data_IF_266789414050
#
_entry.id   IF_266789414050
#
_cell.length_a   1.000
_cell.length_b   1.000
_cell.length_c   1.000
_cell.angle_alpha   90.00
_cell.angle_beta   90.00
_cell.angle_gamma   90.00
#
_symmetry.space_group_name_H-M   'P 1'
#
loop_
_entity.id
_entity.type
_entity.pdbx_description
1 polymer ?
#
# COMPACT_ATOMS: atom_id res chain seq x y z
N UNK A 1 4.42 4.52 -26.08
CA UNK A 1 3.42 5.47 -24.83
C UNK A 1 4.08 5.91 -23.90
N UNK A 2 4.11 7.33 -23.87
CA UNK A 2 4.17 8.41 -22.81
C UNK A 2 3.34 8.52 -21.66
N UNK A 3 4.12 8.26 -20.77
CA UNK A 3 2.84 8.44 -19.44
C UNK A 3 3.07 9.31 -18.48
N UNK A 4 2.13 10.59 -18.30
CA UNK A 4 2.51 11.33 -17.61
C UNK A 4 2.40 11.03 -15.83
N UNK A 5 3.65 10.38 -15.09
CA UNK A 5 3.04 9.92 -13.76
C UNK A 5 3.12 10.79 -12.90
N UNK A 6 1.86 11.46 -11.85
CA UNK A 6 2.31 12.40 -10.92
C UNK A 6 2.87 12.21 -9.40
N UNK A 7 3.93 12.22 -9.45
CA UNK A 7 4.64 11.96 -7.94
C UNK A 7 4.71 12.57 -7.04
N UNK A 8 3.61 13.66 -7.12
CA UNK A 8 4.02 14.20 -5.64
C UNK A 8 3.70 14.00 -4.97
N UNK A 9 3.12 12.60 -4.14
CA UNK A 9 2.98 12.16 -3.10
C UNK A 9 4.39 11.18 -2.57
N UNK A 10 5.02 10.89 -3.63
CA UNK A 10 6.36 10.44 -2.76
C UNK A 10 7.59 11.22 -2.13
N UNK A 11 7.21 12.64 -2.16
CA UNK A 11 8.12 13.83 -2.01
C UNK A 11 7.63 13.98 -0.45
N UNK A 12 6.29 13.25 0.22
CA UNK A 12 5.84 13.24 1.20
C UNK A 12 6.82 12.66 2.96
N UNK A 13 7.87 12.05 1.81
CA UNK A 13 8.92 11.26 3.09
C UNK A 13 8.06 9.44 2.66
N UNK A 14 8.84 8.63 3.79
CA UNK A 14 8.71 7.20 3.71
C UNK A 14 7.13 6.60 4.26
N UNK A 15 6.46 5.93 2.92
CA UNK A 15 5.41 5.49 2.91
C UNK A 15 4.99 4.45 1.58
N UNK A 16 4.46 3.77 2.15
CA UNK A 16 3.84 2.21 0.86
C UNK A 16 3.49 2.96 -0.51
N UNK A 17 2.55 4.19 -0.02
CA UNK A 17 2.45 4.81 -1.44
C UNK A 17 3.47 5.65 -2.35
N UNK A 18 4.59 6.03 -1.44
CA UNK A 18 5.81 6.45 -1.86
C UNK A 18 6.15 5.47 -2.62
N UNK A 19 6.80 4.40 -1.72
CA UNK A 19 7.40 2.92 -2.19
C UNK A 19 6.99 2.91 -3.84
N UNK A 20 5.44 2.40 -3.81
CA UNK A 20 4.29 2.25 -5.21
C UNK A 20 4.82 3.32 -6.20
N UNK A 21 5.07 4.93 -5.91
CA UNK A 21 5.22 5.19 -7.01
C UNK A 21 6.36 5.35 -7.42
N UNK A 22 8.22 5.44 -6.80
CA UNK A 22 8.74 4.64 -7.41
C UNK A 22 9.63 3.89 -7.79
N UNK A 23 9.08 2.72 -7.41
CA UNK A 23 8.83 1.00 -7.90
C UNK A 23 8.55 1.00 -8.99
N UNK A 24 7.15 1.71 -9.53
CA UNK A 24 6.42 1.31 -10.43
C UNK A 24 6.55 2.40 -12.09
N UNK A 25 7.34 3.70 -11.23
CA UNK A 25 8.02 4.30 -11.92
C UNK A 25 8.97 3.63 -13.10
N UNK A 26 10.10 2.96 -11.97
CA UNK A 26 11.30 2.48 -12.50
C UNK A 26 11.15 0.80 -13.03
N UNK A 27 9.41 0.39 -12.66
CA UNK A 27 9.76 -0.83 -13.16
C UNK A 27 8.92 -0.46 -14.95
N UNK A 28 8.14 0.58 -14.91
CA UNK A 28 7.49 0.95 -16.48
C UNK A 28 8.66 1.25 -17.35
N UNK A 29 9.48 1.86 -16.95
CA UNK A 29 10.94 2.24 -17.61
C UNK A 29 11.79 0.78 -18.30
N UNK A 30 11.59 0.04 -17.11
CA UNK A 30 12.27 -1.16 -17.61
C UNK A 30 11.35 -2.26 -19.06
N UNK A 31 10.29 -1.47 -18.79
CA UNK A 31 8.99 -2.14 -20.10
C UNK A 31 9.11 -1.52 -20.81
N UNK A 32 10.04 -0.67 -21.23
CA UNK A 32 10.01 0.43 -22.35
C UNK A 32 8.53 1.57 -22.40
N UNK A 33 8.28 2.05 -21.43
CA UNK A 33 7.01 3.25 -21.39
C UNK A 33 7.96 4.37 -21.45
N UNK A 34 7.84 5.21 -21.38
CA UNK A 34 8.04 6.73 -21.62
C UNK A 34 7.52 7.01 -20.66
N UNK A 35 8.15 6.96 -19.33
CA UNK A 35 7.56 7.52 -18.14
C UNK A 35 7.96 9.15 -17.97
N UNK A 36 6.97 10.13 -17.83
CA UNK A 36 7.18 11.33 -17.70
C UNK A 36 7.17 11.73 -16.16
N UNK A 37 7.56 11.89 -14.94
CA UNK A 37 7.64 12.06 -13.52
C UNK A 37 7.37 13.42 -13.19
N UNK A 38 6.29 13.77 -12.89
CA UNK A 38 6.06 15.58 -12.41
C UNK A 38 5.41 15.31 -11.23
N UNK A 39 6.08 16.29 -10.14
CA UNK A 39 5.77 16.45 -8.83
C UNK A 39 5.75 18.35 -8.40
N UNK A 40 4.82 18.24 -7.88
CA UNK A 40 4.37 19.22 -7.25
C UNK A 40 5.47 19.72 -5.88
N UNK A 41 7.09 20.42 -6.13
CA UNK A 41 7.70 20.71 -4.91
C UNK A 41 6.87 21.79 -4.23
N UNK A 42 6.16 22.42 -4.35
CA UNK A 42 5.63 23.70 -3.81
C UNK A 42 4.43 23.20 -3.14
N UNK A 43 4.34 21.79 -2.82
CA UNK A 43 2.96 21.63 -1.36
C UNK A 43 3.63 21.54 -0.06
N UNK A 44 3.10 22.22 0.36
CA UNK A 44 2.99 22.65 2.01
C UNK A 44 3.01 21.09 2.68
N UNK A 45 3.78 20.71 3.96
CA UNK A 45 4.24 19.57 4.36
C UNK A 45 2.01 19.30 5.21
N UNK A 46 1.95 18.22 5.36
CA UNK A 46 0.60 17.90 5.98
C UNK A 46 0.37 18.80 7.40
N UNK A 47 -0.73 19.73 7.54
CA UNK A 47 -1.02 20.17 8.47
C UNK A 47 -2.38 19.73 9.45
N UNK A 48 -2.06 19.39 10.21
CA UNK A 48 -2.82 18.97 11.06
C UNK A 48 -4.49 19.02 11.52
N UNK A 49 -4.79 19.69 10.29
CA UNK A 49 -6.28 20.28 10.54
C UNK A 49 -6.16 21.52 10.22
N UNK A 50 -7.54 22.47 10.01
CA UNK A 50 -7.80 24.03 10.22
C UNK A 50 -7.88 24.71 8.60
N UNK A 51 -7.24 25.94 8.46
CA UNK A 51 -6.66 26.85 7.38
C UNK A 51 -5.68 26.25 6.77
N UNK A 52 -4.69 25.26 7.42
CA UNK A 52 -3.44 24.47 6.88
C UNK A 52 -4.22 23.56 6.10
N UNK A 53 -4.99 23.11 6.02
CA UNK A 53 -5.63 21.96 5.42
C UNK A 53 -6.26 22.37 4.38
N UNK A 54 -7.28 22.99 4.76
CA UNK A 54 -8.19 24.02 3.61
C UNK A 54 -7.25 24.47 2.57
N UNK A 55 -5.75 24.85 2.87
CA UNK A 55 -4.83 25.85 1.98
C UNK A 55 -4.15 24.53 1.07
N UNK A 56 -3.82 23.42 1.59
CA UNK A 56 -3.57 22.41 1.00
C UNK A 56 -4.32 21.67 0.06
N UNK A 57 -5.47 21.76 0.54
CA UNK A 57 -6.91 21.07 -0.91
C UNK A 57 -7.10 21.91 -1.52
N UNK A 58 -6.92 23.53 -1.63
CA UNK A 58 -7.21 24.34 -2.50
C UNK A 58 -5.84 23.93 -3.53
N UNK A 59 -4.72 24.06 -3.45
CA UNK A 59 -3.27 23.16 -3.65
C UNK A 59 -3.29 22.44 -4.45
N UNK A 60 -3.71 21.09 -3.70
CA UNK A 60 -3.96 19.62 -4.49
C UNK A 60 -4.75 19.53 -5.73
N UNK A 61 -6.27 20.73 -5.49
CA UNK A 61 -7.02 20.98 -6.17
C UNK A 61 -6.64 21.66 -7.31
N UNK A 62 -5.63 23.17 -7.55
CA UNK A 62 -4.81 23.51 -8.44
C UNK A 62 -3.97 22.84 -9.50
N UNK A 63 -2.96 21.86 -8.43
CA UNK A 63 -2.73 20.87 -9.29
C UNK A 63 -2.83 20.27 -9.97
N UNK A 64 -4.14 19.42 -9.52
CA UNK A 64 -4.60 18.44 -9.86
C UNK A 64 -5.64 19.19 -11.46
N UNK A 65 -6.29 20.51 -11.61
CA UNK A 65 -6.95 20.82 -12.52
C UNK A 65 -6.46 21.51 -13.33
N UNK A 66 -5.38 22.05 -13.14
CA UNK A 66 -4.76 22.93 -13.96
C UNK A 66 -2.96 22.78 -14.18
N UNK A 67 -2.46 22.71 -13.39
CA UNK A 67 -0.57 22.09 -13.57
C UNK A 67 -1.14 20.95 -14.43
N UNK A 68 -1.35 19.92 -13.33
CA UNK A 68 -0.67 18.81 -14.13
C UNK A 68 -1.51 18.43 -15.81
N UNK A 69 -2.43 18.83 -16.42
CA UNK A 69 -2.95 18.98 -17.39
C UNK A 69 -2.33 19.96 -18.51
N UNK A 70 -1.55 20.73 -18.03
CA UNK A 70 -0.61 21.85 -19.21
C UNK A 70 0.73 20.89 -18.92
N UNK A 71 1.30 20.40 -18.24
CA UNK A 71 2.14 19.61 -17.98
C UNK A 71 2.15 18.35 -19.02
N UNK A 72 1.28 17.70 -18.91
CA UNK A 72 0.44 16.44 -19.97
C UNK A 72 0.28 16.95 -21.76
N UNK A 73 -0.27 18.27 -21.68
CA UNK A 73 0.18 19.02 -22.99
C UNK A 73 1.16 19.65 -23.29
N UNK A 74 2.15 19.66 -22.80
CA UNK A 74 3.64 20.68 -23.11
C UNK A 74 4.04 19.36 -23.28
N UNK A 75 3.97 18.02 -22.80
CA UNK A 75 5.10 17.16 -23.01
C UNK A 75 4.13 15.98 -23.81
N UNK A 76 3.31 16.27 -24.49
CA UNK A 76 2.44 14.93 -25.71
C UNK A 76 1.91 14.17 -24.61
N UNK A 77 1.75 13.97 -23.60
CA UNK A 77 1.85 12.30 -22.93
C UNK A 77 -0.16 11.77 -23.81
N UNK A 78 0.34 10.90 -23.47
CA UNK A 78 -0.55 9.91 -24.22
C UNK A 78 -1.77 9.45 -23.05
N UNK A 79 -1.13 9.43 -21.58
CA UNK A 79 -2.19 9.01 -20.33
C UNK A 79 -1.40 9.74 -19.39
N UNK A 80 -2.39 10.29 -18.80
CA UNK A 80 -2.06 10.64 -17.41
C UNK A 80 -2.14 10.00 -16.08
N UNK A 81 -1.28 9.00 -15.65
CA UNK A 81 -2.08 8.53 -14.28
C UNK A 81 -1.57 8.94 -12.64
N UNK A 82 -3.07 9.21 -12.43
CA UNK A 82 -2.85 9.51 -10.97
C UNK A 82 -3.05 8.84 -10.06
N UNK A 83 -1.77 8.38 -8.78
CA UNK A 83 -1.14 7.14 -8.17
C UNK A 83 -2.05 7.01 -6.73
N UNK A 84 -3.09 7.84 -7.05
CA UNK A 84 -4.12 7.90 -5.82
C UNK A 84 -5.28 8.63 -6.45
N UNK A 85 -6.69 8.65 -5.80
CA UNK A 85 -7.68 8.94 -6.26
C UNK A 85 -7.87 10.66 -6.94
N UNK A 86 -7.52 10.87 -7.93
CA UNK A 86 -7.31 12.51 -8.41
C UNK A 86 -8.63 12.54 -10.15
N UNK A 87 -8.48 13.28 -10.25
CA UNK A 87 -9.58 13.24 -11.80
C UNK A 87 -9.22 14.64 -12.52
N UNK A 88 -8.41 15.38 -13.25
CA UNK A 88 -8.39 16.42 -14.14
C UNK A 88 -10.13 16.34 -14.64
N UNK A 89 -10.90 17.41 -14.51
CA UNK A 89 -11.86 17.96 -15.09
C UNK A 89 -11.96 17.85 -16.83
N UNK A 90 -11.10 18.86 -17.31
CA UNK A 90 -10.26 19.19 -18.42
C UNK A 90 -8.29 18.24 -18.83
N UNK A 91 -8.51 17.37 -19.35
CA UNK A 91 -7.17 16.86 -19.45
C UNK A 91 -7.38 16.70 -21.28
N UNK A 92 -5.86 16.72 -21.74
CA UNK A 92 -5.33 16.77 -22.74
C UNK A 92 -5.84 15.17 -23.64
N UNK A 93 -5.50 14.21 -22.67
CA UNK A 93 -5.34 12.80 -22.64
C UNK A 93 -6.19 11.71 -21.55
N UNK A 94 -6.34 11.07 -21.82
CA UNK A 94 -7.05 10.02 -21.33
C UNK A 94 -6.33 9.89 -19.29
N UNK A 95 -6.99 9.77 -18.76
CA UNK A 95 -6.63 9.56 -17.23
C UNK A 95 -7.32 7.90 -16.46
N UNK A 96 -5.70 7.58 -15.75
CA UNK A 96 -6.14 6.30 -14.98
C UNK A 96 -5.90 6.26 -13.65
N UNK A 97 -6.73 5.95 -12.96
CA UNK A 97 -6.85 6.87 -11.18
C UNK A 97 -6.21 5.36 -10.48
N UNK A 98 -5.27 4.96 -9.38
CA UNK A 98 -4.86 4.12 -8.26
C UNK A 98 -5.52 4.13 -7.60
N UNK A 99 -6.66 2.97 -7.10
CA UNK A 99 -6.97 2.71 -5.67
C UNK A 99 -6.08 1.88 -5.00
N UNK A 100 -5.60 2.30 -3.89
CA UNK A 100 -4.52 1.42 -3.14
C UNK A 100 -5.71 0.54 -1.89
N UNK A 101 -6.75 1.10 -1.18
CA UNK A 101 -8.15 0.57 -0.66
C UNK A 101 -9.22 1.49 -0.22
N UNK A 102 -10.04 0.87 0.34
CA UNK A 102 -11.30 1.60 0.50
C UNK A 102 -11.54 1.41 2.15
N UNK A 103 -10.72 1.41 3.19
CA UNK A 103 -10.80 1.34 4.73
C UNK A 103 -11.68 2.52 5.02
N UNK A 104 -11.50 3.70 5.08
CA UNK A 104 -12.73 4.19 4.96
C UNK A 104 -14.36 4.51 4.90
N UNK A 105 -14.50 3.56 3.89
CA UNK A 105 -15.65 2.90 3.69
C UNK A 105 -16.51 1.57 4.41
N UNK A 106 -14.98 0.66 4.24
CA UNK A 106 -14.92 -0.35 5.50
C UNK A 106 -15.28 -0.13 6.77
N UNK A 107 -13.98 0.63 7.51
CA UNK A 107 -14.31 0.71 9.10
C UNK A 107 -14.59 2.00 8.97
N UNK A 108 -15.49 2.82 8.71
CA UNK A 108 -15.81 4.13 9.20
C UNK A 108 -15.60 4.68 10.45
N UNK A 109 -15.33 3.95 11.65
CA UNK A 109 -15.27 3.99 13.04
C UNK A 109 -13.76 4.46 13.31
N UNK A 110 -12.56 4.09 12.42
CA UNK A 110 -11.25 4.39 12.43
C UNK A 110 -10.86 5.56 11.21
N UNK A 111 -11.93 6.93 10.90
CA UNK A 111 -11.50 7.57 10.12
C UNK A 111 -12.66 8.71 10.84
N UNK A 112 -11.74 10.14 10.79
CA UNK A 112 -12.80 11.12 11.36
C UNK A 112 -13.83 11.75 9.87
N UNK A 113 -14.66 11.20 10.94
CA UNK A 113 -16.28 11.93 9.69
C UNK A 113 -16.27 12.73 8.94
N UNK A 114 -15.64 13.60 9.17
CA UNK A 114 -15.37 14.89 7.78
C UNK A 114 -14.12 14.58 6.87
N UNK A 115 -13.21 13.41 7.16
CA UNK A 115 -12.49 12.99 5.75
C UNK A 115 -13.31 12.47 5.53
N UNK A 116 -13.78 11.26 6.32
CA UNK A 116 -14.73 10.20 5.89
C UNK A 116 -15.46 10.58 4.78
N UNK A 117 -16.50 11.76 4.81
CA UNK A 117 -17.21 12.24 3.82
C UNK A 117 -16.78 13.02 2.34
N UNK A 118 -15.50 13.49 3.08
CA UNK A 118 -14.84 14.68 1.70
C UNK A 118 -14.02 13.24 0.95
N UNK A 119 -13.02 11.91 1.39
CA UNK A 119 -12.48 10.98 0.68
C UNK A 119 -13.83 10.35 -0.36
N UNK A 120 -14.94 9.38 0.35
CA UNK A 120 -15.60 9.31 0.25
C UNK A 120 -16.34 9.78 -1.69
N UNK A 121 -16.53 11.27 -1.51
CA UNK A 121 -17.58 11.89 -2.34
C UNK A 121 -16.29 12.17 -3.60
N UNK A 122 -14.99 12.46 -3.01
CA UNK A 122 -14.15 13.25 -4.05
C UNK A 122 -13.07 11.77 -4.75
N UNK A 123 -12.76 10.80 -4.23
CA UNK A 123 -12.38 9.97 -4.39
C UNK A 123 -13.18 8.66 -5.38
N UNK A 124 -14.38 8.25 -5.18
CA UNK A 124 -15.65 7.95 -5.60
C UNK A 124 -15.59 8.79 -7.34
N UNK A 125 -15.60 9.84 -7.09
CA UNK A 125 -15.76 11.02 -8.36
C UNK A 125 -15.18 10.99 -9.31
N UNK A 126 -13.54 11.03 -8.54
CA UNK A 126 -12.19 10.38 -9.25
C UNK A 126 -12.30 9.18 -10.12
N UNK A 127 -12.33 8.23 -9.19
CA UNK A 127 -12.50 6.61 -10.07
C UNK A 127 -13.70 6.26 -11.01
N UNK A 128 -14.76 7.08 -10.67
CA UNK A 128 -15.57 6.89 -11.78
C UNK A 128 -15.63 8.07 -13.27
N UNK A 129 -15.23 8.81 -13.13
CA UNK A 129 -14.85 9.84 -14.21
C UNK A 129 -13.63 9.42 -14.94
N UNK A 130 -12.29 8.18 -14.31
CA UNK A 130 -11.24 7.99 -14.59
C UNK A 130 -11.39 7.31 -15.74
N UNK A 131 -11.33 6.92 -16.97
CA UNK A 131 -11.10 6.28 -18.32
C UNK A 131 -10.77 4.85 -17.90
N UNK A 132 -9.53 4.75 -17.17
CA UNK A 132 -9.47 3.08 -16.43
C UNK A 132 -8.69 3.51 -14.98
N UNK A 133 -9.30 2.56 -14.42
CA UNK A 133 -8.67 1.76 -12.69
C UNK A 133 -8.07 1.27 -12.77
N UNK A 134 -6.86 1.24 -11.85
CA UNK A 134 -6.46 0.30 -11.00
C UNK A 134 -6.56 0.04 -9.84
N UNK A 135 -6.59 -1.59 -9.62
CA UNK A 135 -6.98 -2.13 -8.23
C UNK A 135 -5.58 -2.92 -7.84
N UNK A 136 -5.27 -2.32 -6.48
CA UNK A 136 -4.09 -3.25 -6.38
C UNK A 136 -4.34 -4.68 -5.60
N UNK A 137 -5.21 -4.76 -5.54
CA UNK A 137 -6.17 -6.45 -5.29
C UNK A 137 -7.31 -6.39 -5.65
N UNK A 138 -7.64 -7.68 -5.97
CA UNK A 138 -8.85 -8.10 -6.28
C UNK A 138 -9.72 -7.75 -4.96
N UNK A 139 -9.55 -7.72 -3.63
CA UNK A 139 -9.85 -7.25 -2.69
C UNK A 139 -10.40 -5.89 -2.70
N UNK A 140 -9.82 -5.19 -3.49
CA UNK A 140 -9.88 -3.65 -3.88
C UNK A 140 -10.58 -3.32 -4.99
N UNK A 141 -10.40 -4.34 -5.65
CA UNK A 141 -11.54 -4.30 -6.93
C UNK A 141 -12.77 -4.34 -6.51
N UNK A 142 -13.04 -5.55 -5.73
CA UNK A 142 -14.63 -6.03 -5.36
C UNK A 142 -15.16 -4.94 -4.37
N UNK A 143 -14.18 -4.34 -3.75
CA UNK A 143 -14.83 -2.97 -2.80
C UNK A 143 -14.89 -2.01 -3.65
N UNK A 144 -14.34 -1.29 -4.75
CA UNK A 144 -14.62 -0.39 -5.63
C UNK A 144 -15.93 -0.85 -6.96
N UNK A 145 -16.42 -2.11 -7.04
CA UNK A 145 -17.32 -2.55 -7.36
C UNK A 145 -18.93 -2.07 -6.64
N UNK A 146 -18.75 -2.73 -6.04
CA UNK A 146 -19.65 -3.31 -4.70
C UNK A 146 -19.91 -1.81 -3.85
N UNK A 147 -19.21 -0.56 -3.37
CA UNK A 147 -19.40 0.40 -2.68
C UNK A 147 -19.24 1.92 -3.42
N UNK A 148 -18.79 1.48 -4.71
CA UNK A 148 -18.91 2.68 -5.23
C UNK A 148 -19.64 2.53 -6.87
N UNK A 149 -20.00 1.26 -7.52
CA UNK A 149 -20.60 1.08 -8.47
C UNK A 149 -19.78 0.89 -9.95
N UNK A 150 -18.13 0.78 -9.67
CA UNK A 150 -17.49 0.99 -10.48
C UNK A 150 -17.71 -0.28 -11.79
N UNK A 151 -17.92 -0.29 -12.64
CA UNK A 151 -18.19 -1.19 -13.94
C UNK A 151 -16.83 -1.81 -14.01
N UNK A 152 -16.69 -3.50 -13.56
CA UNK A 152 -15.53 -4.04 -14.00
C UNK A 152 -14.73 -4.13 -14.78
N UNK A 153 -15.36 -3.66 -16.01
CA UNK A 153 -14.60 -3.86 -17.23
C UNK A 153 -13.50 -3.24 -17.30
N UNK A 154 -13.31 -1.83 -16.58
CA UNK A 154 -12.62 -0.29 -16.43
C UNK A 154 -11.71 -0.78 -15.75
N UNK A 155 -11.62 -1.63 -14.73
CA UNK A 155 -10.94 -1.66 -13.53
C UNK A 155 -9.68 -3.22 -13.76
N UNK A 156 -8.40 -2.68 -13.65
CA UNK A 156 -7.40 -3.58 -14.01
C UNK A 156 -6.66 -3.73 -12.33
N UNK A 157 -6.19 -5.06 -12.32
CA UNK A 157 -6.22 -5.44 -11.07
C UNK A 157 -3.82 -5.71 -11.11
N UNK A 158 -3.48 -4.92 -10.32
CA UNK A 158 -2.46 -4.80 -10.65
C UNK A 158 -1.64 -4.86 -9.51
N UNK A 159 -1.32 -6.42 -8.94
CA UNK A 159 -0.64 -6.17 -7.08
C UNK A 159 0.99 -5.56 -7.32
N UNK A 160 1.35 -5.28 -6.06
CA UNK A 160 2.46 -4.97 -6.08
C UNK A 160 3.73 -5.74 -6.04
N UNK A 161 4.50 -5.40 -6.21
CA UNK A 161 6.40 -6.16 -6.28
C UNK A 161 6.33 -5.44 -4.85
N UNK A 162 8.28 -6.53 -4.26
CA UNK A 162 8.28 -5.84 -2.86
C UNK A 162 8.39 -4.58 -3.24
N UNK A 163 8.45 -3.98 -1.88
CA UNK A 163 8.07 -2.73 -1.69
C UNK A 163 9.90 -2.21 -1.95
N UNK A 164 10.57 -2.11 -0.85
CA UNK A 164 12.17 -2.02 -0.47
C UNK A 164 13.01 -2.88 -1.39
N UNK A 165 13.86 -2.47 -1.99
CA UNK A 165 15.21 -3.25 -2.71
C UNK A 165 16.02 -3.58 -0.98
N UNK A 166 15.28 -4.49 -0.76
CA UNK A 166 16.34 -4.80 0.82
C UNK A 166 17.95 -5.65 -0.22
N UNK A 167 18.72 -4.51 -0.10
CA UNK A 167 20.36 -5.35 -0.51
C UNK A 167 20.74 -6.66 -0.70
N UNK A 168 20.38 -7.49 -0.95
CA UNK A 168 20.74 -9.00 -1.06
C UNK A 168 19.52 -9.33 -0.87
N UNK A 169 18.42 -9.06 -1.47
CA UNK A 169 17.12 -9.84 -1.50
C UNK A 169 17.07 -10.55 -2.72
N UNK A 170 17.62 -10.83 -3.73
CA UNK A 170 17.76 -11.54 -4.84
C UNK A 170 18.57 -12.60 -4.78
N UNK A 171 19.06 -13.07 -3.70
CA UNK A 171 19.73 -14.35 -3.34
C UNK A 171 19.25 -15.50 -2.17
N UNK A 172 18.21 -14.81 -1.97
CA UNK A 172 16.82 -14.90 -0.70
C UNK A 172 17.41 -16.32 0.07
N UNK A 173 18.05 -16.83 0.19
CA UNK A 173 18.65 -18.22 1.13
C UNK A 173 19.02 -17.82 2.67
N UNK A 174 18.91 -16.62 3.09
CA UNK A 174 18.71 -16.37 4.44
C UNK A 174 17.81 -17.18 5.59
N UNK A 175 18.12 -18.28 5.96
CA UNK A 175 17.25 -19.22 7.03
C UNK A 175 17.03 -17.69 8.34
N UNK A 176 15.51 -17.84 8.61
CA UNK A 176 15.05 -17.40 10.05
C UNK A 176 16.54 -17.64 11.15
N UNK A 177 16.55 -16.33 11.43
CA UNK A 177 17.74 -16.65 13.28
C UNK A 177 17.67 -17.64 13.76
N UNK A 178 18.47 -18.24 14.35
CA UNK A 178 18.50 -19.67 15.28
C UNK A 178 18.18 -18.92 16.38
N UNK A 179 18.61 -17.91 17.01
CA UNK A 179 17.86 -16.90 17.40
C UNK A 179 17.56 -15.50 17.42
N UNK A 180 16.31 -15.60 17.42
CA UNK A 180 15.93 -14.29 16.99
C UNK A 180 15.28 -13.22 18.45
N UNK A 181 15.93 -12.22 17.90
CA UNK A 181 15.82 -11.08 19.18
C UNK A 181 14.30 -10.72 19.62
N UNK A 182 13.64 -10.31 18.38
CA UNK A 182 12.41 -9.20 19.00
C UNK A 182 11.00 -10.16 17.84
N UNK A 183 10.31 -9.16 17.73
CA UNK A 183 9.09 -9.57 16.78
C UNK A 183 9.47 -7.84 16.37
N UNK A 184 8.71 -8.12 15.18
CA UNK A 184 8.46 -6.27 14.43
C UNK A 184 7.21 -5.82 14.16
N UNK A 185 7.09 -5.03 14.36
CA UNK A 185 5.86 -4.42 13.52
C UNK A 185 5.98 -3.08 13.07
N UNK A 186 5.36 -2.92 11.71
CA UNK A 186 5.68 -1.88 10.60
C UNK A 186 4.79 -1.07 10.75
N UNK A 187 4.58 0.01 10.88
CA UNK A 187 3.75 1.09 10.89
C UNK A 187 3.80 2.24 11.61
N UNK A 188 2.32 3.19 11.76
CA UNK A 188 2.16 4.61 12.30
C UNK A 188 1.12 3.67 13.10
N UNK A 189 0.71 4.30 14.23
CA UNK A 189 -0.14 4.26 15.47
C UNK A 189 -1.80 5.14 14.89
N UNK A 190 -2.53 4.06 13.58
CA UNK A 190 -3.65 4.09 12.90
C UNK A 190 -4.49 3.46 13.76
N UNK A 191 -6.03 3.48 13.79
CA UNK A 191 -6.73 2.81 14.50
C UNK A 191 -7.06 1.55 13.67
N UNK A 192 -7.41 1.42 12.47
CA UNK A 192 -7.06 0.28 11.43
C UNK A 192 -6.24 -0.30 11.13
N UNK A 193 -5.20 -0.17 11.71
CA UNK A 193 -3.68 -1.26 11.82
C UNK A 193 -3.78 -1.89 13.55
N UNK A 194 -4.38 -1.45 14.12
CA UNK A 194 -5.15 -2.26 15.37
C UNK A 194 -3.49 -2.55 16.33
N UNK A 195 -2.70 -1.37 16.27
CA UNK A 195 -1.45 -1.77 17.33
C UNK A 195 -2.40 -1.81 18.89
N UNK A 196 -3.15 -1.51 19.47
CA UNK A 196 -3.84 -1.74 20.83
C UNK A 196 -4.01 -3.30 21.14
N UNK A 197 -4.44 -3.85 19.96
CA UNK A 197 -4.40 -5.49 20.24
C UNK A 197 -3.19 -6.07 20.42
N UNK A 198 -2.20 -5.76 19.59
CA UNK A 198 -0.90 -6.19 19.22
C UNK A 198 0.03 -6.16 21.01
N UNK A 199 -0.45 -4.53 21.40
CA UNK A 199 0.15 -4.27 22.97
C UNK A 199 -0.38 -4.95 23.71
N UNK A 200 -1.89 -5.75 23.85
CA UNK A 200 -2.37 -6.06 24.74
C UNK A 200 -2.30 -7.85 24.92
N UNK A 201 -1.72 -8.39 23.26
CA UNK A 201 -1.87 -9.74 23.12
C UNK A 201 -0.06 -9.58 23.66
N UNK A 202 1.06 -8.70 23.40
CA UNK A 202 2.32 -8.75 23.83
C UNK A 202 1.95 -8.86 25.15
N UNK A 203 2.19 -7.79 25.96
CA UNK A 203 1.38 -7.49 27.58
C UNK A 203 1.19 -9.17 28.13
N UNK A 204 0.37 -10.22 27.52
CA UNK A 204 -0.16 -11.71 28.32
C UNK A 204 0.93 -12.51 27.62
N UNK A 205 1.97 -12.32 26.23
CA UNK A 205 2.49 -13.19 26.03
C UNK A 205 3.77 -13.05 27.17
N UNK A 206 4.32 -12.04 27.25
CA UNK A 206 5.50 -11.02 28.72
C UNK A 206 5.18 -12.19 29.87
N UNK A 207 3.95 -11.86 29.87
CA UNK A 207 3.50 -12.27 31.39
C UNK A 207 3.37 -13.80 31.53
N UNK A 208 3.20 -14.55 30.34
CA UNK A 208 3.12 -16.17 30.84
C UNK A 208 4.43 -17.11 30.16
N UNK A 209 5.15 -15.88 29.38
CA UNK A 209 6.82 -16.62 29.18
C UNK A 209 8.00 -15.95 29.93
N UNK A 210 7.71 -14.58 31.05
CA UNK A 210 8.59 -14.66 31.63
C UNK A 210 9.84 -13.77 31.14
N UNK A 211 11.03 -13.98 31.89
CA UNK A 211 12.36 -13.16 31.76
C UNK A 211 12.49 -14.17 30.01
N UNK A 212 12.34 -14.72 29.47
CA UNK A 212 13.15 -15.41 28.10
C UNK A 212 12.17 -14.67 27.57
N UNK A 213 11.20 -13.80 27.35
CA UNK A 213 9.99 -13.29 26.27
C UNK A 213 10.72 -12.31 25.52
N UNK A 214 10.77 -12.42 23.76
CA UNK A 214 11.43 -11.62 23.02
C UNK A 214 10.33 -10.01 23.25
N UNK A 215 11.52 -9.53 22.44
CA UNK A 215 11.33 -8.05 22.61
C UNK A 215 9.97 -7.73 21.34
N UNK A 216 9.35 -6.73 21.53
CA UNK A 216 8.47 -5.97 20.23
C UNK A 216 8.87 -4.87 19.76
N UNK A 217 9.43 -4.70 18.70
CA UNK A 217 10.00 -3.66 17.89
C UNK A 217 8.58 -2.99 17.45
N UNK A 218 8.31 -1.82 17.13
CA UNK A 218 7.37 -0.77 16.45
C UNK A 218 8.54 0.23 15.43
N UNK A 219 8.45 -0.40 14.59
CA UNK A 219 9.37 0.71 13.41
C UNK A 219 8.21 1.34 12.67
N UNK A 220 8.40 2.70 12.82
CA UNK A 220 7.50 3.70 12.58
C UNK A 220 7.12 5.00 12.90
N UNK A 221 5.92 5.58 13.37
CA UNK A 221 5.85 6.55 14.19
C UNK A 221 5.25 6.39 14.77
N UNK A 222 4.84 5.24 15.73
CA UNK A 222 4.13 4.86 16.93
C UNK A 222 4.95 5.06 17.59
N UNK A 223 3.59 5.37 18.47
CA UNK A 223 4.14 6.44 19.97
C UNK A 223 3.10 6.09 21.32
N UNK A 224 3.09 4.55 21.33
CA UNK A 224 2.55 4.07 22.15
C UNK A 224 2.54 4.55 23.81
N UNK A 225 2.14 4.28 24.52
CA UNK A 225 2.32 4.25 26.04
C UNK A 225 3.45 3.50 26.66
N UNK A 226 4.49 3.25 27.15
CA UNK A 226 5.86 2.92 27.32
C UNK A 226 4.86 1.47 28.21
N UNK A 227 5.80 0.35 27.64
CA UNK A 227 5.72 -0.95 28.02
C UNK A 227 6.48 -1.93 27.74
N UNK A 228 6.78 -2.74 29.39
CA UNK A 228 8.50 -3.48 29.09
C UNK A 228 8.57 -4.20 28.18
N UNK A 229 9.36 -4.04 27.55
CA UNK A 229 9.80 -5.29 26.19
C UNK A 229 9.62 -4.62 24.92
N UNK A 230 8.84 -3.44 24.81
CA UNK A 230 8.40 -2.89 23.64
C UNK A 230 9.24 -1.66 23.48
N UNK A 231 9.82 -1.49 22.29
CA UNK A 231 10.75 -0.14 21.93
C UNK A 231 10.03 0.43 20.56
N UNK A 232 10.39 1.75 20.48
CA UNK A 232 10.13 2.28 19.46
C UNK A 232 11.14 2.63 18.65
N UNK A 233 11.03 2.44 17.38
CA UNK A 233 12.59 2.42 16.32
C UNK A 233 11.94 4.06 15.23
N UNK A 234 12.61 4.87 15.43
CA UNK A 234 11.87 6.25 14.03
C UNK A 234 12.80 6.20 13.34
N UNK A 235 13.72 5.67 12.60
CA UNK A 235 14.51 5.58 11.69
C UNK A 235 15.58 4.45 11.66
N UNK A 236 14.62 3.42 11.41
CA UNK A 236 15.48 2.08 11.26
C UNK A 236 15.82 1.62 10.47
N UNK A 237 16.81 0.70 10.64
CA UNK A 237 17.07 0.19 8.81
C UNK A 237 16.14 -1.21 9.37
N UNK A 238 15.20 -1.30 8.25
CA UNK A 238 14.45 -2.20 8.09
C UNK A 238 14.92 -3.33 7.87
N UNK A 239 15.97 -3.52 6.69
CA UNK A 239 16.53 -4.38 6.48
C UNK A 239 17.24 -5.65 7.92
N UNK A 240 17.45 -4.81 8.80
CA UNK A 240 18.50 -5.44 10.56
C UNK A 240 17.49 -5.99 11.06
N UNK A 241 16.31 -4.93 10.75
CA UNK A 241 15.14 -5.29 11.83
C UNK A 241 14.46 -6.30 11.16
N UNK A 242 14.39 -6.64 9.82
CA UNK A 242 13.46 -7.66 9.30
C UNK A 242 14.59 -8.92 9.86
N UNK A 243 15.68 -9.04 9.15
CA UNK A 243 16.60 -10.16 9.49
C UNK A 243 16.62 -10.85 10.98
N UNK A 244 16.58 -10.14 12.12
CA UNK A 244 16.94 -9.96 13.24
C UNK A 244 15.52 -10.66 13.92
N UNK A 245 14.06 -10.70 13.25
CA UNK A 245 12.87 -10.88 13.69
C UNK A 245 12.48 -12.23 13.94
N UNK A 246 11.45 -12.79 14.95
CA UNK A 246 10.95 -13.99 14.80
C UNK A 246 9.76 -14.21 14.10
N UNK A 247 9.30 -12.76 13.92
CA UNK A 247 8.21 -12.76 13.40
C UNK A 247 8.07 -11.23 12.64
N UNK A 248 7.55 -10.77 11.17
CA UNK A 248 6.39 -9.46 11.50
C UNK A 248 5.07 -9.82 11.81
N UNK A 249 4.50 -8.92 12.29
CA UNK A 249 3.20 -9.04 13.14
C UNK A 249 2.28 -8.18 12.94
N UNK A 250 1.20 -8.39 12.16
CA UNK A 250 0.25 -7.02 11.20
C UNK A 250 -1.26 -7.62 11.61
N UNK A 251 -1.29 -6.82 12.57
CA UNK A 251 -2.87 -6.60 13.43
C UNK A 251 -3.68 -6.54 12.57
N UNK A 252 -3.31 -5.37 11.38
CA UNK A 252 -4.30 -4.85 10.59
C UNK A 252 -6.14 -5.34 10.70
N UNK A 253 -6.59 -4.50 11.13
CA UNK A 253 -8.32 -4.98 10.72
C UNK A 253 -8.40 -5.07 9.18
N UNK A 254 -7.90 -4.14 8.29
CA UNK A 254 -7.80 -4.05 6.89
C UNK A 254 -6.89 -3.15 6.31
N UNK A 255 -6.35 -4.33 5.64
CA UNK A 255 -5.31 -3.56 4.06
C UNK A 255 -5.81 -3.72 2.86
N UNK A 256 -5.56 -2.98 1.58
CA UNK A 256 -5.78 -3.04 0.21
C UNK A 256 -4.69 -4.07 0.12
N UNK A 257 -3.87 -4.27 0.41
CA UNK A 257 -2.82 -5.26 -0.22
C UNK A 257 -1.40 -5.90 0.75
N UNK A 258 -1.02 -5.10 1.84
CA UNK A 258 0.02 -5.39 2.68
C UNK A 258 1.28 -5.59 1.88
N UNK A 259 1.82 -4.40 1.80
CA UNK A 259 3.21 -4.50 1.16
C UNK A 259 3.97 -4.72 2.50
N UNK A 260 4.59 -4.11 3.59
CA UNK A 260 5.19 -4.47 4.35
C UNK A 260 5.07 -6.00 4.98
N UNK A 261 4.19 -7.19 4.61
CA UNK A 261 3.39 -8.26 4.42
C UNK A 261 4.60 -9.10 3.74
N UNK A 262 4.43 -8.27 2.84
CA UNK A 262 4.87 -8.91 1.63
C UNK A 262 6.52 -8.59 1.15
N UNK A 263 7.06 -7.36 2.20
CA UNK A 263 8.44 -7.89 2.10
C UNK A 263 8.69 -8.55 3.30
N UNK A 264 7.93 -8.43 4.34
CA UNK A 264 8.55 -9.65 5.38
C UNK A 264 8.57 -10.97 4.56
N UNK A 265 7.58 -12.05 4.08
CA UNK A 265 7.49 -12.48 3.23
C UNK A 265 9.08 -12.96 1.89
N UNK A 266 9.49 -12.22 1.56
CA UNK A 266 10.21 -11.91 0.56
C UNK A 266 11.59 -11.83 1.21
N UNK A 267 11.56 -11.42 2.36
CA UNK A 267 13.22 -11.45 2.86
C UNK A 267 12.93 -12.41 4.10
N UNK A 268 12.23 -13.68 3.79
CA UNK A 268 12.08 -15.29 4.48
C UNK A 268 11.74 -15.06 5.76
N UNK A 269 11.33 -14.15 6.30
CA UNK A 269 10.84 -13.39 7.84
C UNK A 269 9.39 -14.34 7.89
N UNK A 270 8.71 -14.81 8.87
CA UNK A 270 7.34 -15.42 9.23
C UNK A 270 6.83 -14.07 9.41
N UNK A 271 5.49 -14.59 9.02
CA UNK A 271 4.42 -13.54 9.64
C UNK A 271 3.50 -14.08 10.40
N UNK A 272 2.79 -13.10 11.24
CA UNK A 272 1.71 -13.45 12.26
C UNK A 272 0.39 -12.16 11.46
N UNK A 273 -0.33 -12.73 11.03
CA UNK A 273 -1.34 -11.56 10.57
C UNK A 273 -2.95 -12.05 10.92
N UNK A 274 -3.74 -10.62 10.92
CA UNK A 274 -5.17 -10.50 11.17
C UNK A 274 -5.53 -11.10 9.92
N UNK A 275 -6.58 -12.15 10.08
CA UNK A 275 -6.92 -12.50 8.26
C UNK A 275 -8.31 -11.67 8.40
N UNK A 276 -7.72 -10.39 7.73
CA UNK A 276 -8.62 -9.29 7.06
C UNK A 276 -8.19 -9.70 5.61
N UNK A 277 -9.11 -9.31 4.59
CA UNK A 277 -9.25 -9.76 3.07
C UNK A 277 -8.03 -9.89 2.19
N UNK A 278 -7.74 -7.93 2.00
CA UNK A 278 -6.57 -8.09 1.49
C UNK A 278 -4.90 -8.67 2.06
N UNK A 279 -4.88 -9.03 3.22
CA UNK A 279 -3.77 -9.59 3.75
C UNK A 279 -4.35 -11.33 3.65
N UNK A 280 -5.13 -11.92 3.74
CA UNK A 280 -5.50 -13.10 3.31
C UNK A 280 -5.01 -12.99 1.46
N UNK A 281 -5.69 -12.10 0.78
CA UNK A 281 -5.22 -12.34 -0.71
C UNK A 281 -3.35 -12.68 -1.10
N UNK A 282 -2.87 -11.50 -0.32
CA UNK A 282 -1.67 -11.14 -0.35
C UNK A 282 -0.87 -12.50 0.38
N UNK A 283 -1.32 -13.12 1.17
CA UNK A 283 -0.34 -14.03 2.30
C UNK A 283 -0.80 -15.23 1.63
N UNK A 284 -2.11 -15.63 0.97
CA UNK A 284 -2.49 -16.62 1.29
C UNK A 284 -2.55 -17.76 1.93
N UNK A 285 -1.88 -19.19 2.34
CA UNK A 285 -1.63 -19.87 3.54
C UNK A 285 -0.11 -19.38 4.14
N UNK A 286 0.31 -18.42 3.93
CA UNK A 286 2.04 -18.18 3.60
C UNK A 286 2.09 -17.28 5.38
N UNK A 287 0.95 -17.35 6.21
CA UNK A 287 1.11 -16.69 7.48
C UNK A 287 0.27 -17.13 8.38
N UNK A 288 0.61 -17.41 9.38
CA UNK A 288 0.04 -17.63 10.61
C UNK A 288 -1.14 -16.64 11.06
N UNK A 289 -2.67 -17.26 10.80
CA UNK A 289 -3.69 -16.42 10.95
C UNK A 289 -4.04 -16.12 12.22
N UNK A 290 -4.34 -15.16 13.05
CA UNK A 290 -5.04 -15.01 13.82
C UNK A 290 -6.71 -14.02 13.98
N UNK A 291 -7.30 -13.93 14.87
CA UNK A 291 -8.32 -13.46 14.68
C UNK A 291 -7.83 -11.86 15.15
N UNK A 292 -8.21 -10.75 14.47
CA UNK A 292 -8.37 -9.36 14.29
C UNK A 292 -8.87 -8.67 15.82
N UNK A 293 -9.74 -9.24 16.55
CA UNK A 293 -10.40 -9.27 17.83
C UNK A 293 -9.74 -9.82 19.24
N UNK A 294 -9.17 -11.19 19.10
CA UNK A 294 -8.63 -12.29 20.01
C UNK A 294 -6.95 -11.96 19.96
N UNK A 295 -6.96 -11.13 21.51
CA UNK A 295 -5.71 -10.69 22.01
C UNK A 295 -5.14 -11.78 22.66
N UNK A 296 -5.57 -13.01 22.83
CA UNK A 296 -5.17 -13.97 23.56
C UNK A 296 -4.68 -15.06 22.38
N UNK A 297 -5.38 -15.13 21.38
CA UNK A 297 -5.17 -16.24 20.35
C UNK A 297 -3.91 -15.64 19.19
N UNK A 298 -3.86 -14.15 19.32
CA UNK A 298 -2.67 -13.59 19.19
C UNK A 298 -1.16 -13.41 19.91
N UNK A 299 -1.41 -13.59 21.73
CA UNK A 299 -0.59 -13.99 22.67
C UNK A 299 -0.11 -15.62 22.51
N UNK A 300 -0.80 -16.54 22.21
CA UNK A 300 -0.50 -18.28 21.56
C UNK A 300 0.13 -17.65 20.55
N UNK A 301 -0.17 -17.25 19.29
CA UNK A 301 1.01 -17.08 18.45
C UNK A 301 2.02 -16.30 18.05
N UNK A 302 2.14 -15.34 19.09
CA UNK A 302 3.45 -14.91 19.39
C UNK A 302 4.59 -16.00 20.03
N UNK A 303 3.54 -16.88 21.36
CA UNK A 303 4.44 -17.78 22.24
C UNK A 303 5.00 -18.88 20.98
N UNK A 304 4.33 -19.43 20.28
CA UNK A 304 4.27 -21.09 19.59
C UNK A 304 5.83 -20.25 18.38
N UNK A 305 5.28 -18.97 18.10
CA UNK A 305 6.53 -18.63 17.18
C UNK A 305 8.47 -18.46 17.76
N UNK A 306 7.83 -17.69 18.86
CA UNK A 306 9.23 -17.43 19.59
C UNK A 306 9.92 -18.92 20.11
N UNK A 307 8.90 -20.01 20.27
CA UNK A 307 9.33 -21.29 21.07
C UNK A 307 9.60 -22.51 19.64
N UNK A 308 9.47 -22.48 19.12
CA UNK A 308 9.42 -23.17 17.89
C UNK A 308 9.66 -23.08 16.64
N UNK A 309 11.61 -23.07 16.28
CA UNK A 309 12.41 -22.94 15.44
C UNK A 309 11.86 -23.50 13.86
N UNK A 310 11.20 -24.52 14.40
CA UNK A 310 10.24 -25.51 12.85
C UNK A 310 9.40 -25.00 12.24
N UNK A 311 8.31 -24.36 12.97
CA UNK A 311 7.30 -23.38 12.81
C UNK A 311 7.87 -22.28 11.85
N UNK A 312 8.85 -21.59 12.18
CA UNK A 312 9.51 -20.24 11.53
C UNK A 312 10.07 -20.58 10.48
N UNK A 313 10.51 -21.96 10.32
CA UNK A 313 11.46 -22.37 9.35
C UNK A 313 10.16 -22.31 8.29
N UNK A 314 9.21 -22.91 8.54
CA UNK A 314 7.93 -23.21 7.65
C UNK A 314 7.45 -22.25 7.33
N UNK A 315 7.11 -21.30 7.99
CA UNK A 315 6.65 -19.73 7.60
C UNK A 315 7.59 -19.20 6.91
N UNK A 316 8.55 -19.19 6.96
CA UNK A 316 9.51 -18.34 6.05
C UNK A 316 9.98 -18.85 4.65
N UNK A 317 10.07 -20.52 4.56
CA UNK A 317 9.51 -21.18 3.33
C UNK A 317 8.65 -20.76 2.53
N UNK A 318 7.59 -21.05 3.29
CA UNK A 318 6.09 -20.49 2.53
C UNK A 318 5.89 -18.85 2.01
N UNK A 319 6.77 -18.04 3.07
CA UNK A 319 6.21 -16.72 2.94
C UNK A 319 7.31 -16.00 1.11
N UNK A 320 8.64 -17.04 1.59
CA UNK A 320 9.31 -16.94 0.17
C UNK A 320 8.57 -17.12 -1.42
N UNK A 321 7.85 -18.64 -1.07
CA UNK A 321 7.67 -18.95 -2.39
C UNK A 321 5.88 -18.31 -2.69
N UNK A 322 5.50 -17.79 -1.62
CA UNK A 322 4.58 -16.80 -2.36
C UNK A 322 4.57 -15.49 -2.75
N UNK A 323 5.88 -14.93 -2.30
CA UNK A 323 6.06 -13.63 -2.16
C UNK A 323 7.22 -13.57 -3.78
N UNK A 324 7.37 -15.03 -4.18
CA UNK A 324 7.91 -15.11 -5.63
C UNK A 324 6.62 -14.62 -6.97
N UNK A 325 5.56 -14.90 -6.25
CA UNK A 325 4.67 -14.63 -7.23
C UNK A 325 4.50 -12.87 -7.63
N UNK A 326 4.90 -12.47 -7.00
CA UNK A 326 4.69 -10.70 -6.89
C UNK A 326 6.30 -9.83 -7.39
N UNK A 327 6.08 -9.48 -8.25
CA UNK A 327 6.63 -8.44 -8.90
C UNK A 327 6.50 -6.97 -9.35
N UNK A 328 7.27 -6.15 -9.58
CA UNK A 328 7.18 -5.02 -10.01
C UNK A 328 6.96 -4.95 -11.86
N UNK A 329 7.73 -6.04 -12.05
CA UNK A 329 7.19 -6.23 -13.47
C UNK A 329 6.19 -6.36 -13.99
N UNK A 330 5.64 -7.11 -13.25
CA UNK A 330 4.24 -7.94 -13.25
C UNK A 330 2.86 -6.82 -13.20
N UNK A 331 3.30 -5.70 -12.11
CA UNK A 331 2.53 -4.65 -12.19
C UNK A 331 2.42 -3.65 -13.14
N UNK A 332 4.00 -3.48 -13.49
CA UNK A 332 3.96 -2.77 -14.68
C UNK A 332 3.05 -3.04 -15.77
N UNK A 333 3.24 -4.64 -16.30
CA UNK A 333 2.50 -4.50 -17.18
C UNK A 333 1.28 -4.80 -17.18
N UNK A 334 0.30 -5.00 -15.69
CA UNK A 334 -0.98 -4.34 -15.97
C UNK A 334 -1.38 -3.03 -15.49
N UNK A 335 -0.04 -2.43 -15.29
CA UNK A 335 -0.57 -0.86 -15.50
C UNK A 335 -0.70 -0.30 -17.20
N UNK A 336 0.32 -0.97 -17.94
CA UNK A 336 0.33 -1.21 -19.08
C UNK A 336 -1.05 -1.27 -19.90
N UNK A 337 -1.68 -2.34 -19.47
CA UNK A 337 -2.83 -2.89 -19.87
C UNK A 337 -3.89 -1.63 -19.61
N UNK A 338 -4.05 -1.09 -18.32
CA UNK A 338 -5.18 -0.05 -17.89
C UNK A 338 -4.87 1.25 -18.73
N UNK A 339 -3.58 1.22 -19.07
CA UNK A 339 -3.04 2.50 -19.99
C UNK A 339 -3.54 1.99 -21.35
N UNK A 340 -3.38 0.79 -21.85
CA UNK A 340 -3.93 1.06 -23.52
C UNK A 340 -5.87 0.60 -23.25
N UNK A 341 -6.26 0.06 -22.05
CA UNK A 341 -7.37 0.35 -21.94
C UNK A 341 -8.18 1.36 -22.06
N UNK A 342 -7.69 2.57 -21.00
CA UNK A 342 -8.03 4.07 -21.01
C UNK A 342 -7.88 5.14 -22.50
N UNK A 343 -6.98 5.05 -23.11
CA UNK A 343 -6.76 5.05 -24.64
C UNK A 343 -7.66 4.56 -25.18
N UNK A 344 -8.05 3.27 -25.42
CA UNK A 344 -9.31 2.36 -26.28
C UNK A 344 -11.09 3.13 -25.56
N UNK A 345 -10.86 3.20 -24.23
CA UNK A 345 -12.26 3.96 -23.96
C UNK A 345 -12.28 5.35 -24.14
N UNK A 346 -11.34 6.01 -24.10
CA UNK A 346 -11.20 7.22 -24.37
C UNK A 346 -11.63 8.04 -26.24
N UNK A 347 -11.20 7.18 -26.81
CA UNK A 347 -11.47 6.95 -28.24
C UNK A 347 -12.71 6.61 -28.87
N UNK A 348 -13.36 5.76 -27.99
CA UNK A 348 -14.92 5.33 -28.26
C UNK A 348 -15.90 6.89 -27.55
N UNK A 349 -15.19 7.10 -26.64
CA UNK A 349 -15.91 8.24 -26.05
C UNK A 349 -16.24 9.43 -26.43
N UNK A 350 -15.02 10.33 -27.59
CA UNK A 350 -14.61 11.21 -28.85
C UNK A 350 -15.24 10.45 -30.30
N UNK A 351 -17.00 11.41 -30.63
CA UNK A 351 -17.05 10.92 -31.25
C UNK A 351 -16.20 11.48 -32.56
N UNK A 352 -15.72 11.15 -33.65
CA UNK A 352 -14.70 11.36 -34.62
C UNK A 352 -15.79 12.93 -35.40
N UNK A 353 -15.08 13.98 -35.10
CA UNK A 353 -15.64 15.32 -35.83
C UNK A 353 -15.62 15.20 -37.26
N UNK A 354 -16.66 14.50 -37.72
CA UNK A 354 -16.51 14.17 -39.26
C UNK A 354 -16.51 15.83 -39.74
N UNK A 355 -14.84 15.73 -40.21
CA UNK A 355 -14.50 17.08 -40.98
C UNK A 355 -15.75 17.46 -41.97
N UNK A 356 -16.31 18.33 -41.73
CA UNK A 356 -17.49 18.87 -42.69
C UNK A 356 -16.44 19.23 -43.81
N UNK A 357 -16.05 18.95 -45.07
CA UNK A 357 -15.35 19.21 -46.30
C UNK A 357 -16.60 20.12 -46.57
N UNK A 358 -16.34 21.63 -47.06
CA UNK A 358 -16.86 22.73 -47.59
C UNK A 358 -15.83 23.63 -48.14
#
# INVERSE_FOLDING_TARGET
MRVLLDTTFALRGPSGTGVYIERLAAALHGEGVDVLEVADERRPPPAGGGVGSARNAGHDAWWTQVALPRHARAAGADVIHHPLPAHAGQAPCPQVVTLHDLAFERLPECFAPAFRRWASLTHRRAARAADAVVCVSQTTRRDAMARWGLDGARIVVAPHGPGQALPGAGTGTAAPPAVPAHFLYIGDDEPRKNLGLLLAAYARYRAAVGVGALDLVLAGRASPPRQPGVRCDRGPDLQALLCESAALVHPALHEGFGLTVLEAMHAGVPVIAARSPGIAETCAEAALYVDPHDAEGLAHALARVAADPALRATLAAAGRERAAAFSWRTSARAHIEAYTLSLSMHARATPLSTGGAR
#
